data_IF_763322465193
#
_entry.id   IF_763322465193
#
_cell.length_a   1.000
_cell.length_b   1.000
_cell.length_c   1.000
_cell.angle_alpha   90.00
_cell.angle_beta   90.00
_cell.angle_gamma   90.00
#
_symmetry.space_group_name_H-M   'P 1'
#
loop_
_entity.id
_entity.type
_entity.pdbx_description
1 polymer ?
#
# COMPACT_ATOMS: atom_id res chain seq x y z
N UNK A 1 -20.75 -4.36 0.13
CA UNK A 1 -19.88 -5.53 -0.33
C UNK A 1 -19.16 -5.37 1.39
N UNK A 2 -19.19 -6.17 2.52
CA UNK A 2 -18.46 -6.15 2.66
C UNK A 2 -17.11 -6.84 2.62
N UNK A 3 -16.10 -5.98 2.80
CA UNK A 3 -14.80 -6.01 2.92
C UNK A 3 -14.11 -7.38 3.68
N UNK A 4 -13.48 -8.63 3.49
CA UNK A 4 -13.04 -9.54 3.67
C UNK A 4 -11.57 -10.03 3.48
N UNK A 5 -11.23 -9.87 5.11
CA UNK A 5 -9.57 -10.48 4.56
C UNK A 5 -9.53 -11.01 5.66
N UNK A 6 -8.87 -12.03 5.30
CA UNK A 6 -8.98 -13.43 6.35
C UNK A 6 -8.19 -12.85 7.33
N UNK A 7 -8.21 -13.21 8.83
CA UNK A 7 -7.47 -13.01 9.57
C UNK A 7 -7.81 -11.55 10.11
N UNK A 8 -8.61 -10.96 9.67
CA UNK A 8 -8.61 -9.34 9.97
C UNK A 8 -10.87 -9.47 9.72
N UNK A 9 -11.62 -10.09 10.18
CA UNK A 9 -12.84 -10.11 10.17
C UNK A 9 -13.45 -9.47 11.07
N UNK A 10 -12.68 -9.34 12.22
CA UNK A 10 -13.47 -8.06 13.34
C UNK A 10 -12.70 -6.59 13.02
N UNK A 11 -11.70 -6.38 12.09
CA UNK A 11 -11.36 -5.07 11.99
C UNK A 11 -12.35 -4.13 11.43
N UNK A 12 -12.52 -2.93 11.51
CA UNK A 12 -13.12 -2.06 10.97
C UNK A 12 -12.47 -1.69 9.31
N UNK A 13 -12.29 -2.61 9.08
CA UNK A 13 -11.66 -2.50 7.58
C UNK A 13 -12.96 -1.50 6.42
N UNK A 14 -12.21 -0.11 5.50
CA UNK A 14 -13.02 0.44 4.79
C UNK A 14 -12.06 0.54 3.69
N UNK A 15 -12.76 0.25 2.49
CA UNK A 15 -12.25 0.49 0.99
C UNK A 15 -11.68 2.09 1.15
N UNK A 16 -10.31 1.86 0.62
CA UNK A 16 -9.38 3.11 0.68
C UNK A 16 -9.33 3.83 -0.41
N UNK A 17 -9.64 3.61 -1.67
CA UNK A 17 -9.66 3.81 -3.33
C UNK A 17 -9.72 5.56 -3.13
N UNK A 18 -10.53 5.80 -2.66
CA UNK A 18 -11.37 7.31 -2.28
C UNK A 18 -10.53 8.27 -2.18
N UNK A 19 -9.36 7.52 -0.98
CA UNK A 19 -7.91 8.48 -0.39
C UNK A 19 -7.46 8.76 -1.27
N UNK A 20 -6.62 7.86 -2.01
CA UNK A 20 -5.57 7.80 -3.46
C UNK A 20 -5.68 10.09 -3.64
N UNK A 21 -7.39 10.35 -3.65
CA UNK A 21 -7.66 11.91 -4.46
C UNK A 21 -7.33 12.89 -3.66
N UNK A 22 -7.23 12.24 -2.37
CA UNK A 22 -6.55 13.50 -1.37
C UNK A 22 -5.52 14.46 -1.67
N UNK A 23 -5.21 15.58 -1.67
CA UNK A 23 -3.83 16.42 -2.31
C UNK A 23 -2.66 15.87 -1.82
N UNK A 24 -3.01 15.16 -0.11
CA UNK A 24 -1.66 15.02 0.59
C UNK A 24 -1.15 13.42 0.64
N UNK A 25 -2.16 12.43 -0.12
CA UNK A 25 -1.74 11.19 0.13
C UNK A 25 -0.58 10.83 -0.34
N UNK A 26 0.17 10.96 -1.48
CA UNK A 26 1.32 10.61 -1.66
C UNK A 26 2.66 11.02 -0.85
N UNK A 27 1.67 12.44 0.09
CA UNK A 27 3.23 12.38 1.07
C UNK A 27 2.88 11.52 2.21
N UNK A 28 1.91 11.86 2.53
CA UNK A 28 1.35 10.99 4.11
C UNK A 28 1.63 9.62 3.70
N UNK A 29 1.55 8.63 2.74
CA UNK A 29 2.05 7.48 1.91
C UNK A 29 3.61 7.23 1.71
N UNK A 30 4.39 8.14 1.30
CA UNK A 30 5.39 7.71 1.14
C UNK A 30 6.57 8.82 1.70
N UNK A 31 6.61 9.90 1.87
CA UNK A 31 7.35 10.38 2.40
C UNK A 31 8.22 9.79 3.48
N UNK A 32 8.26 9.06 4.69
CA UNK A 32 8.62 7.84 5.07
C UNK A 32 9.99 7.28 4.38
N UNK A 33 9.74 6.53 3.20
CA UNK A 33 10.98 5.97 2.45
C UNK A 33 11.99 6.80 1.38
N UNK A 34 11.62 8.21 1.83
CA UNK A 34 12.28 9.66 1.61
C UNK A 34 13.29 10.07 2.93
N UNK A 35 13.03 9.31 4.29
CA UNK A 35 13.77 9.29 5.49
C UNK A 35 15.18 8.85 5.30
N UNK A 36 16.45 9.72 5.87
CA UNK A 36 17.62 9.26 6.29
C UNK A 36 18.17 9.89 7.22
N UNK A 37 19.44 9.43 7.63
CA UNK A 37 20.18 9.96 8.73
C UNK A 37 20.33 11.70 9.16
N UNK A 38 20.42 12.36 7.56
CA UNK A 38 20.88 13.48 7.40
C UNK A 38 19.85 14.34 7.20
N UNK A 39 18.49 13.50 6.87
CA UNK A 39 17.62 14.59 6.59
C UNK A 39 16.26 14.23 7.04
N UNK A 40 15.20 14.74 7.59
CA UNK A 40 13.62 14.20 7.61
C UNK A 40 13.17 15.08 6.58
N UNK A 41 12.35 14.09 5.72
CA UNK A 41 11.52 14.63 4.25
C UNK A 41 10.27 15.87 4.84
N UNK A 42 9.68 16.18 3.98
CA UNK A 42 8.72 17.63 4.21
C UNK A 42 7.46 17.30 3.16
N UNK A 43 6.63 17.64 2.94
CA UNK A 43 5.71 17.36 2.40
C UNK A 43 5.81 18.07 1.03
N UNK A 44 6.52 19.81 1.29
CA UNK A 44 7.00 20.35 0.10
C UNK A 44 7.79 19.91 -1.29
N UNK A 45 8.53 18.52 -0.59
CA UNK A 45 9.14 17.95 -1.85
C UNK A 45 8.23 17.02 -2.43
N UNK A 46 7.22 16.57 -2.18
CA UNK A 46 6.15 16.26 -2.78
C UNK A 46 5.35 17.39 -3.74
N UNK A 47 5.49 18.43 -3.20
CA UNK A 47 4.66 19.93 -4.57
C UNK A 47 3.64 20.15 -3.42
N UNK A 48 3.17 19.20 -2.04
CA UNK A 48 2.29 20.03 -1.42
C UNK A 48 2.50 20.28 -0.02
N UNK A 49 1.17 21.27 0.57
CA UNK A 49 1.75 21.90 1.67
C UNK A 49 0.76 20.55 2.96
N UNK A 50 1.68 21.28 4.48
CA UNK A 50 1.60 20.25 5.43
C UNK A 50 0.08 19.95 6.13
N UNK A 51 -0.67 21.18 5.32
CA UNK A 51 -2.38 20.63 6.14
C UNK A 51 -2.87 19.67 5.13
N UNK A 52 -2.69 19.74 3.77
CA UNK A 52 -3.33 18.87 3.06
C UNK A 52 -2.62 17.32 3.41
N UNK A 53 -1.00 17.36 3.69
CA UNK A 53 -0.51 16.02 3.96
C UNK A 53 -1.01 15.63 5.64
N UNK A 54 -1.42 16.23 6.16
CA UNK A 54 -1.60 16.21 7.69
C UNK A 54 -2.89 15.41 7.44
N UNK A 55 -3.85 15.97 7.02
CA UNK A 55 -5.01 15.78 6.93
C UNK A 55 -5.03 14.36 5.82
N UNK A 56 -4.61 14.03 4.91
CA UNK A 56 -4.14 12.72 4.33
C UNK A 56 -3.65 11.72 5.18
N UNK A 57 -2.83 12.43 6.16
CA UNK A 57 -1.95 11.11 7.24
C UNK A 57 -3.34 11.10 8.61
N UNK A 58 -4.08 11.52 8.86
CA UNK A 58 -4.82 11.58 9.98
C UNK A 58 -5.99 10.73 9.30
N UNK A 59 -6.40 10.55 8.11
CA UNK A 59 -7.50 9.89 7.21
C UNK A 59 -6.82 7.91 6.85
N UNK A 60 -5.13 8.21 6.89
CA UNK A 60 -4.99 7.23 6.56
C UNK A 60 -4.62 5.78 8.29
N UNK A 61 -4.29 6.87 9.06
CA UNK A 61 -4.44 6.20 11.03
C UNK A 61 -5.44 6.22 11.56
N UNK A 62 -6.85 6.15 10.96
CA UNK A 62 -7.92 6.53 11.46
C UNK A 62 -8.28 5.12 12.36
N UNK A 63 -8.08 4.92 13.68
CA UNK A 63 -8.18 3.65 14.48
C UNK A 63 -9.50 3.20 14.28
N UNK A 64 -10.50 3.92 14.13
CA UNK A 64 -11.79 3.18 13.41
C UNK A 64 -12.29 2.71 12.19
N UNK A 65 -11.03 3.34 11.15
CA UNK A 65 -10.95 2.91 9.77
C UNK A 65 -9.88 2.48 9.03
N UNK A 66 -9.97 1.16 8.97
CA UNK A 66 -8.56 0.87 8.73
C UNK A 66 -8.49 0.69 6.90
N UNK A 67 -7.65 1.83 6.69
CA UNK A 67 -7.90 1.44 4.79
C UNK A 67 -7.40 0.23 4.08
N UNK A 68 -7.75 -0.08 3.52
CA UNK A 68 -7.85 -1.09 2.13
C UNK A 68 -7.71 -0.54 0.98
N UNK A 69 -6.48 -0.59 0.31
CA UNK A 69 -6.78 -0.37 -1.12
C UNK A 69 -6.65 -2.02 -1.95
N UNK A 70 -7.36 -2.02 -2.83
CA UNK A 70 -7.37 -3.35 -3.82
C UNK A 70 -6.59 -2.67 -5.49
N UNK A 71 -5.27 -3.56 -5.71
CA UNK A 71 -4.59 -3.74 -6.92
C UNK A 71 -5.15 -4.69 -7.90
N UNK A 72 -6.08 -4.72 -8.26
CA UNK A 72 -6.35 -6.12 -8.95
C UNK A 72 -5.62 -6.23 -10.76
N UNK A 73 -5.12 -7.64 -10.78
CA UNK A 73 -4.23 -8.11 -11.39
C UNK A 73 -4.47 -9.15 -12.42
N UNK A 74 -3.69 -8.87 -13.31
CA UNK A 74 -3.85 -10.70 -14.13
C UNK A 74 -3.91 -11.68 -13.79
N UNK A 75 -4.74 -12.92 -14.16
CA UNK A 75 -5.26 -13.75 -13.63
C UNK A 75 -6.21 -13.92 -12.11
N UNK A 76 -7.09 -12.73 -12.28
CA UNK A 76 -7.97 -13.03 -11.07
C UNK A 76 -7.29 -12.81 -9.95
N UNK A 77 -5.94 -11.99 -10.00
CA UNK A 77 -5.75 -12.01 -8.57
C UNK A 77 -5.26 -10.42 -8.11
N UNK A 78 -5.35 -10.13 -6.73
CA UNK A 78 -5.56 -9.03 -5.91
C UNK A 78 -4.25 -8.89 -5.06
N UNK A 79 -3.40 -7.72 -5.32
CA UNK A 79 -2.80 -7.31 -4.53
C UNK A 79 -3.60 -6.24 -3.16
N UNK A 80 -3.31 -6.85 -2.13
CA UNK A 80 -4.28 -5.91 -1.15
C UNK A 80 -3.08 -5.02 -0.40
N UNK A 81 -3.29 -3.85 0.06
CA UNK A 81 -2.70 -3.04 0.94
C UNK A 81 -3.56 -2.75 1.89
N UNK A 82 -3.14 -2.75 3.39
CA UNK A 82 -3.92 -2.98 4.62
C UNK A 82 -3.27 -2.00 5.46
N UNK A 83 -3.99 -1.23 5.93
CA UNK A 83 -3.53 -0.46 6.93
C UNK A 83 -3.86 -0.91 8.37
N UNK A 84 -3.26 -0.98 8.79
CA UNK A 84 -3.65 -1.78 10.34
C UNK A 84 -2.78 -0.78 11.52
N UNK A 85 -4.02 0.04 11.97
CA UNK A 85 -4.38 1.24 12.81
C UNK A 85 -4.56 0.94 14.25
N UNK A 86 -3.53 -0.05 14.56
CA UNK A 86 -3.82 -0.68 16.09
C UNK A 86 -3.13 0.69 16.83
N UNK A 87 -3.35 1.13 17.94
CA UNK A 87 -2.62 2.42 18.87
C UNK A 87 -1.42 2.23 18.61
N UNK A 88 -0.70 0.53 19.19
CA UNK A 88 0.48 1.07 20.02
C UNK A 88 1.15 -0.15 18.85
N UNK A 89 1.07 -0.78 17.75
CA UNK A 89 1.70 -1.28 16.85
C UNK A 89 1.39 -0.92 15.21
N UNK A 90 0.99 -0.13 15.15
CA UNK A 90 0.25 0.67 13.13
C UNK A 90 1.17 -0.31 12.58
N UNK A 91 0.89 -0.89 11.60
CA UNK A 91 1.61 -1.27 10.62
C UNK A 91 0.23 -1.18 8.83
N UNK A 92 1.66 -1.59 7.66
CA UNK A 92 1.19 -1.99 6.51
C UNK A 92 0.97 -2.81 6.20
N UNK A 93 0.56 -3.96 5.64
CA UNK A 93 -0.23 -5.40 5.40
C UNK A 93 -0.08 -5.57 4.07
N UNK A 94 0.97 -5.94 2.98
CA UNK A 94 0.97 -6.15 2.06
C UNK A 94 0.09 -7.76 1.48
N UNK A 95 -0.75 -7.93 1.19
CA UNK A 95 -1.41 -9.43 0.93
C UNK A 95 -1.02 -9.67 -1.08
N UNK A 96 -1.59 -11.13 -1.15
CA UNK A 96 -2.08 -10.74 -2.61
C UNK A 96 -3.20 -11.96 -2.48
N UNK A 97 -4.54 -12.05 -2.71
CA UNK A 97 -5.16 -12.98 -2.76
C UNK A 97 -6.14 -13.47 -4.13
N UNK A 98 -6.50 -14.67 -3.98
CA UNK A 98 -7.07 -15.03 -5.19
C UNK A 98 -8.44 -15.84 -5.05
N UNK A 99 -9.70 -15.85 -5.85
CA UNK A 99 -10.32 -16.30 -5.44
C UNK A 99 -10.87 -17.93 -5.22
N UNK A 100 -9.73 -18.52 -5.88
CA UNK A 100 -9.37 -20.08 -5.57
C UNK A 100 -8.75 -20.07 -4.70
N UNK A 101 -7.84 -19.26 -4.07
CA UNK A 101 -7.62 -19.64 -3.03
C UNK A 101 -8.14 -19.53 -1.70
N UNK A 102 -8.02 -20.71 -0.93
CA UNK A 102 -8.83 -20.49 0.46
C UNK A 102 -8.03 -19.80 1.48
N UNK A 103 -7.06 -19.46 1.40
CA UNK A 103 -6.57 -18.13 2.13
C UNK A 103 -5.29 -17.37 0.71
N UNK A 104 -5.51 -15.83 1.83
CA UNK A 104 -4.20 -14.93 1.48
C UNK A 104 -3.09 -15.22 1.16
N UNK A 105 -2.24 -14.77 0.29
CA UNK A 105 -0.62 -15.35 0.43
C UNK A 105 -0.31 -13.76 1.26
N UNK A 106 1.00 -13.56 2.04
CA UNK A 106 1.44 -12.48 2.83
C UNK A 106 2.93 -12.10 1.30
N UNK A 107 2.78 -10.66 1.48
CA UNK A 107 3.99 -9.95 0.18
C UNK A 107 4.99 -9.56 1.09
N UNK A 108 4.48 -8.58 2.16
CA UNK A 108 5.18 -7.38 3.29
C UNK A 108 4.00 -7.23 4.62
N UNK A 109 4.86 -7.16 5.55
CA UNK A 109 4.70 -6.42 6.52
C UNK A 109 5.28 -5.31 6.64
N UNK A 110 4.90 -3.93 7.39
CA UNK A 110 6.08 -2.87 6.79
C UNK A 110 5.33 -2.03 8.59
N UNK A 111 6.63 -2.20 9.42
CA UNK A 111 5.63 -1.60 11.22
C UNK A 111 6.93 -0.19 11.36
N UNK A 112 7.38 0.07 10.58
CA UNK A 112 8.99 0.84 10.82
C UNK A 112 10.36 -0.03 9.97
N UNK A 113 10.10 -1.36 10.07
CA UNK A 113 11.16 -2.29 8.95
C UNK A 113 9.79 -2.94 8.52
N UNK A 114 10.45 -3.43 7.23
CA UNK A 114 9.96 -4.38 6.14
C UNK A 114 10.04 -5.59 6.47
N UNK A 115 9.42 -6.30 6.86
CA UNK A 115 9.55 -8.02 7.07
C UNK A 115 8.52 -9.22 5.89
N UNK A 116 9.05 -10.36 5.15
CA UNK A 116 8.25 -10.85 4.49
C UNK A 116 9.71 -11.14 3.88
N UNK A 117 8.76 -11.92 2.37
CA UNK A 117 9.59 -12.30 1.07
C UNK A 117 9.59 -10.87 0.44
N UNK A 118 8.79 -10.22 0.51
CA UNK A 118 8.74 -8.72 -0.13
C UNK A 118 8.61 -9.10 -1.92
N UNK A 119 8.21 -7.63 -2.85
CA UNK A 119 8.24 -7.88 -4.43
C UNK A 119 9.32 -7.70 -4.88
N UNK A 120 9.80 -8.56 -5.75
CA UNK A 120 10.77 -8.22 -6.64
C UNK A 120 10.42 -7.30 -8.17
N UNK A 121 11.42 -6.41 -8.28
CA UNK A 121 10.80 -5.31 -9.10
C UNK A 121 9.94 -5.84 -10.27
N UNK A 122 10.68 -6.73 -10.48
CA UNK A 122 9.70 -7.46 -12.08
C UNK A 122 8.59 -7.74 -11.32
N UNK A 123 7.97 -8.24 -10.25
CA UNK A 123 6.39 -8.39 -9.72
C UNK A 123 6.12 -6.97 -9.90
N UNK A 124 6.32 -6.19 -9.08
CA UNK A 124 6.18 -5.08 -8.41
C UNK A 124 5.47 -4.52 -10.07
N UNK A 125 6.50 -4.14 -11.30
CA UNK A 125 6.00 -3.94 -12.80
C UNK A 125 4.81 -4.53 -13.35
N UNK A 126 5.39 -5.77 -12.95
CA UNK A 126 4.08 -7.03 -13.53
C UNK A 126 2.75 -6.58 -13.07
N UNK A 127 2.73 -6.62 -11.86
CA UNK A 127 1.20 -5.92 -11.19
C UNK A 127 0.83 -4.70 -11.58
N UNK A 128 1.66 -3.48 -11.67
CA UNK A 128 1.03 -1.99 -12.06
C UNK A 128 1.00 -2.28 -13.47
N UNK A 129 1.74 -3.00 -14.57
CA UNK A 129 0.73 -3.07 -15.82
C UNK A 129 0.14 -4.29 -15.99
N UNK A 130 -0.52 -4.79 -14.95
CA UNK A 130 -1.68 -6.08 -15.86
C UNK A 130 -3.12 -6.01 -14.95
N UNK A 131 -3.22 -4.31 -14.68
CA UNK A 131 -4.52 -3.90 -14.33
C UNK A 131 -5.81 -4.80 -15.00
N UNK A 132 -6.19 -5.72 -14.18
CA UNK A 132 -8.02 -6.31 -14.27
C UNK A 132 -8.77 -5.38 -14.19
N UNK A 133 -9.24 -4.48 -15.35
CA UNK A 133 -9.80 -3.37 -15.48
C UNK A 133 -11.53 -3.62 -15.16
N UNK A 134 -11.56 -5.05 -14.65
CA UNK A 134 -13.11 -5.35 -14.77
C UNK A 134 -13.76 -5.92 -13.05
N UNK A 135 -12.54 -5.91 -12.61
CA UNK A 135 -12.81 -6.26 -10.95
C UNK A 135 -12.12 -4.49 -10.42
N UNK A 136 -13.19 -4.25 -9.01
CA UNK A 136 -12.94 -3.19 -8.64
C UNK A 136 -11.61 -2.74 -7.94
N UNK A 137 -11.13 -1.54 -7.83
CA UNK A 137 -10.03 -1.14 -7.12
C UNK A 137 -9.04 -0.16 -7.79
N UNK A 138 -7.61 0.01 -7.67
CA UNK A 138 -6.54 0.74 -8.08
C UNK A 138 -6.41 0.53 -9.71
N UNK A 139 -6.68 1.19 -10.43
CA UNK A 139 -6.35 0.61 -12.36
C UNK A 139 -5.02 1.49 -12.73
N UNK A 140 -5.06 2.86 -12.15
CA UNK A 140 -3.86 3.62 -13.11
C UNK A 140 -2.43 3.18 -12.75
N UNK A 141 -2.05 2.67 -13.27
CA UNK A 141 -0.42 2.07 -13.72
C UNK A 141 0.45 2.75 -12.31
N UNK A 142 0.67 4.07 -12.65
CA UNK A 142 1.30 4.50 -11.35
C UNK A 142 0.66 4.56 -9.48
N UNK A 143 -0.43 4.58 -9.59
CA UNK A 143 -0.98 4.74 -8.19
C UNK A 143 -0.85 3.07 -8.36
N UNK A 144 -0.85 1.98 -8.81
CA UNK A 144 -0.70 0.87 -8.44
C UNK A 144 0.54 0.46 -8.19
N UNK A 145 1.73 1.04 -9.00
CA UNK A 145 3.31 0.92 -8.32
C UNK A 145 3.76 2.06 -7.28
N UNK A 146 2.80 2.73 -6.74
CA UNK A 146 3.67 3.50 -5.70
C UNK A 146 3.02 3.03 -4.27
N UNK A 147 1.62 2.48 -4.62
CA UNK A 147 1.24 1.70 -3.62
C UNK A 147 1.56 0.59 -3.12
N UNK A 148 2.08 -0.06 -4.20
CA UNK A 148 3.24 -1.37 -3.85
C UNK A 148 4.74 -1.40 -3.63
N UNK A 149 5.04 0.25 -3.60
CA UNK A 149 6.76 0.39 -3.52
C UNK A 149 7.17 0.12 -2.34
N UNK A 150 6.07 0.05 -1.22
CA UNK A 150 6.87 0.03 0.17
C UNK A 150 7.09 -1.47 0.81
N UNK A 151 7.01 -2.14 -0.86
CA UNK A 151 6.91 -3.59 -0.19
C UNK A 151 7.78 -4.35 -1.19
N UNK A 152 8.49 -3.62 -1.77
CA UNK A 152 9.59 -4.09 -3.07
C UNK A 152 10.72 -4.01 -1.69
N UNK A 153 11.02 -5.74 -2.37
CA UNK A 153 12.64 -6.55 -1.96
C UNK A 153 14.04 -5.52 -2.26
N UNK A 154 14.43 -6.15 -2.04
CA UNK A 154 15.81 -6.42 -2.69
C UNK A 154 16.31 -7.39 -3.80
N UNK A 155 15.84 -8.49 -3.72
CA UNK A 155 15.42 -9.45 -4.48
C UNK A 155 15.41 -9.17 -5.94
N UNK A 156 16.76 -8.97 -6.92
CA UNK A 156 16.67 -8.87 -8.26
C UNK A 156 15.90 -7.07 -8.47
N UNK A 157 16.63 -6.69 -8.06
CA UNK A 157 16.83 -5.03 -7.93
C UNK A 157 17.54 -5.37 -9.92
N UNK A 158 17.39 -3.94 -10.33
CA UNK A 158 18.04 -3.30 -11.14
C UNK A 158 19.46 -3.25 -11.38
N UNK A 159 20.43 -3.88 -11.69
CA UNK A 159 22.12 -3.55 -11.35
C UNK A 159 22.16 -1.99 -11.15
N UNK A 160 21.84 -1.31 -11.13
CA UNK A 160 21.72 0.30 -11.25
C UNK A 160 20.73 0.64 -9.94
N UNK A 161 20.21 -0.11 -9.04
CA UNK A 161 19.34 0.42 -8.23
C UNK A 161 19.92 -0.14 -6.86
N UNK A 162 20.89 -1.18 -6.99
CA UNK A 162 21.50 -1.90 -5.84
C UNK A 162 23.05 -0.53 -5.06
#
# INVERSE_FOLDING_TARGET
MVLLVDGFEEAPLVAGEELLALPGFWAAYLMWLSRTEEYDPVPAWFGVDGADADAACDALTDEDRWPVFRVPFGGGHTAVVLGCNVPEDPATEYLVTHPEWGRHGSLALVNGHQAGPGLAWRELVHIARTADRAAPGVHAEHERLLLLLPALGDEELPADAA
#
